data_IF_038964447993
#
_entry.id   IF_038964447993
#
_cell.length_a   1.000
_cell.length_b   1.000
_cell.length_c   1.000
_cell.angle_alpha   90.00
_cell.angle_beta   90.00
_cell.angle_gamma   90.00
#
_symmetry.space_group_name_H-M   'P 1'
#
loop_
_entity.id
_entity.type
_entity.pdbx_description
1 polymer ?
#
# COMPACT_ATOMS: atom_id res chain seq x y z
N UNK A 1 54.53 -5.99 -6.00
CA UNK A 1 53.67 -5.94 -7.18
C UNK A 1 52.91 -4.61 -7.18
N UNK A 2 52.56 -3.46 -8.06
CA UNK A 2 51.90 -3.08 -8.07
C UNK A 2 50.94 -3.26 -8.95
N UNK A 3 49.43 -3.03 -8.79
CA UNK A 3 48.77 -3.33 -9.73
C UNK A 3 48.84 -2.29 -10.72
N UNK A 4 48.70 -1.83 -12.28
CA UNK A 4 48.28 -0.96 -13.36
C UNK A 4 47.54 -0.39 -12.74
N UNK A 5 47.94 1.10 -13.38
CA UNK A 5 46.38 2.29 -13.43
C UNK A 5 45.25 2.14 -13.38
N UNK A 6 45.21 0.88 -14.70
CA UNK A 6 43.95 0.77 -15.67
C UNK A 6 43.30 -0.27 -14.87
N UNK A 7 44.13 -1.23 -14.23
CA UNK A 7 43.55 -2.56 -13.18
C UNK A 7 42.92 -1.79 -11.97
N UNK A 8 43.18 -0.74 -11.34
CA UNK A 8 42.71 -0.12 -10.50
C UNK A 8 41.91 0.76 -10.68
N UNK A 9 41.53 1.78 -11.83
CA UNK A 9 40.39 2.17 -12.19
C UNK A 9 39.12 1.28 -12.74
N UNK A 10 39.07 0.09 -13.36
CA UNK A 10 38.18 -1.17 -13.33
C UNK A 10 37.81 -2.05 -12.06
N UNK A 11 38.45 -1.99 -10.94
CA UNK A 11 38.45 -2.25 -9.52
C UNK A 11 37.42 -1.16 -8.82
N UNK A 12 37.68 0.20 -9.57
CA UNK A 12 36.94 1.19 -8.43
C UNK A 12 35.34 1.31 -8.93
N UNK A 13 35.42 1.11 -10.71
CA UNK A 13 34.34 1.13 -11.23
C UNK A 13 33.53 0.06 -10.32
N UNK A 14 33.98 -1.57 -10.73
CA UNK A 14 33.55 -2.51 -10.34
C UNK A 14 32.57 -2.43 -9.11
N UNK A 15 33.37 -1.56 -7.67
CA UNK A 15 32.88 -1.39 -6.27
C UNK A 15 31.64 -0.55 -6.99
N UNK A 16 32.05 0.48 -7.35
CA UNK A 16 31.24 1.62 -7.37
C UNK A 16 29.58 1.30 -8.30
N UNK A 17 29.40 0.04 -9.27
CA UNK A 17 28.57 -0.22 -9.19
C UNK A 17 27.82 -1.51 -8.69
N UNK A 18 28.70 -2.31 -7.63
CA UNK A 18 28.23 -3.05 -6.87
C UNK A 18 27.49 -2.15 -5.60
N UNK A 19 28.20 -1.16 -5.48
CA UNK A 19 27.57 -0.10 -4.35
C UNK A 19 26.25 0.70 -4.65
N UNK A 20 26.44 0.99 -5.93
CA UNK A 20 24.79 0.93 -6.81
C UNK A 20 23.67 -0.20 -6.49
N UNK A 21 24.04 -0.81 -7.06
CA UNK A 21 22.97 -2.18 -6.91
C UNK A 21 22.34 -2.30 -5.33
N UNK A 22 23.33 -2.32 -4.24
CA UNK A 22 22.98 -2.63 -3.28
C UNK A 22 22.28 -1.63 -2.40
N UNK A 23 22.45 -0.20 -2.79
CA UNK A 23 21.91 0.82 -2.62
C UNK A 23 20.28 1.02 -2.84
N UNK A 24 20.39 0.18 -4.22
CA UNK A 24 18.80 0.29 -4.85
C UNK A 24 18.33 -1.19 -4.41
N UNK A 25 18.48 -1.96 -4.03
CA UNK A 25 18.25 -3.20 -3.36
C UNK A 25 17.94 -2.73 -1.49
N UNK A 26 18.47 -1.92 -1.25
CA UNK A 26 18.03 -1.47 0.41
C UNK A 26 17.07 -1.01 0.31
N UNK A 27 17.08 0.50 0.16
CA UNK A 27 15.79 1.43 -0.38
C UNK A 27 14.51 1.14 -1.39
N UNK A 28 14.69 0.38 -2.20
CA UNK A 28 13.37 0.52 -3.29
C UNK A 28 13.06 -0.82 -1.93
N UNK A 29 13.52 -1.88 -0.89
CA UNK A 29 13.04 -2.09 -0.37
C UNK A 29 12.21 -1.99 0.69
N UNK A 30 12.79 -1.10 1.56
CA UNK A 30 12.34 -0.09 2.60
C UNK A 30 11.35 0.78 2.03
N UNK A 31 10.96 1.18 0.67
CA UNK A 31 10.31 2.08 0.40
C UNK A 31 8.92 1.07 0.26
N UNK A 32 9.08 -0.11 -0.20
CA UNK A 32 8.24 -1.05 -0.63
C UNK A 32 7.45 -1.74 0.65
N UNK A 33 8.23 -1.70 1.36
CA UNK A 33 7.73 -1.97 3.10
C UNK A 33 6.52 -0.91 3.67
N UNK A 34 7.50 0.20 3.36
CA UNK A 34 6.95 1.47 4.26
C UNK A 34 5.47 1.59 3.43
N UNK A 35 5.28 1.77 2.37
CA UNK A 35 4.21 2.02 1.00
C UNK A 35 3.74 0.90 1.81
N UNK A 36 3.55 -0.67 1.77
CA UNK A 36 2.25 -1.63 1.84
C UNK A 36 1.90 -1.31 3.39
N UNK A 37 2.58 -0.83 4.91
CA UNK A 37 2.23 -0.28 5.62
C UNK A 37 1.50 0.71 5.33
N UNK A 38 1.47 1.73 4.74
CA UNK A 38 0.78 2.97 4.29
C UNK A 38 -0.36 2.24 4.15
N UNK A 39 -0.53 1.92 2.98
CA UNK A 39 -1.66 1.07 2.00
C UNK A 39 -2.61 -0.02 3.00
N UNK A 40 -2.07 -0.38 3.66
CA UNK A 40 -2.39 -1.33 4.55
C UNK A 40 -3.59 -0.54 6.06
N UNK A 41 -2.76 0.94 6.80
CA UNK A 41 -3.34 1.47 7.31
C UNK A 41 -4.64 2.43 7.01
N UNK A 42 -4.28 2.81 5.39
CA UNK A 42 -5.18 3.72 4.33
C UNK A 42 -6.61 2.37 5.03
N UNK A 43 -6.39 1.34 4.54
CA UNK A 43 -7.48 -0.18 4.44
C UNK A 43 -7.90 -0.08 5.80
N UNK A 44 -7.39 0.17 6.85
CA UNK A 44 -8.06 -0.09 8.31
C UNK A 44 -8.62 0.76 8.38
N UNK A 45 -8.41 2.20 8.02
CA UNK A 45 -9.34 3.56 8.08
C UNK A 45 -10.53 3.59 7.28
N UNK A 46 -10.19 3.14 6.25
CA UNK A 46 -11.82 2.25 5.70
C UNK A 46 -12.38 1.76 6.39
N UNK A 47 -12.50 0.20 6.72
CA UNK A 47 -12.74 -0.60 7.66
C UNK A 47 -13.47 0.18 8.85
N UNK A 48 -12.73 0.65 9.63
CA UNK A 48 -13.31 1.58 11.32
C UNK A 48 -13.99 3.29 10.70
N UNK A 49 -14.24 3.22 9.22
CA UNK A 49 -14.99 4.04 9.02
C UNK A 49 -16.07 3.71 8.40
N UNK A 50 -16.55 2.62 7.96
CA UNK A 50 -17.75 1.59 7.53
C UNK A 50 -18.43 1.20 9.12
N UNK A 51 -17.76 1.29 9.80
CA UNK A 51 -18.26 0.60 11.08
C UNK A 51 -19.12 1.98 11.75
N UNK A 52 -18.47 3.55 11.39
CA UNK A 52 -19.09 4.30 12.09
C UNK A 52 -20.24 4.68 11.26
N UNK A 53 -20.10 4.39 9.78
CA UNK A 53 -21.66 4.75 8.73
C UNK A 53 -22.05 3.75 9.37
N UNK A 54 -22.15 2.50 9.96
CA UNK A 54 -23.19 1.67 10.39
C UNK A 54 -23.92 2.39 11.73
N UNK A 55 -22.99 2.67 12.33
CA UNK A 55 -23.29 3.15 13.69
C UNK A 55 -24.40 4.66 13.87
N UNK A 56 -23.88 5.30 12.54
CA UNK A 56 -24.87 6.54 12.45
C UNK A 56 -25.90 6.03 11.92
N UNK A 57 -25.97 5.15 11.04
CA UNK A 57 -26.97 4.68 10.47
C UNK A 57 -28.31 3.65 11.42
N UNK A 58 -27.65 3.36 12.75
CA UNK A 58 -28.28 2.88 13.47
C UNK A 58 -28.88 4.00 14.37
N UNK A 59 -28.04 5.00 14.93
CA UNK A 59 -28.85 6.22 15.49
C UNK A 59 -29.53 7.17 14.93
N UNK A 60 -29.28 7.44 14.05
CA UNK A 60 -30.49 7.46 12.72
C UNK A 60 -31.57 7.11 12.81
N UNK A 61 -31.80 5.64 12.84
CA UNK A 61 -33.05 5.12 13.01
C UNK A 61 -33.97 5.15 14.21
N UNK A 62 -32.99 5.44 15.49
CA UNK A 62 -34.14 6.24 16.59
C UNK A 62 -34.86 7.65 16.41
N UNK A 63 -34.16 8.65 15.44
CA UNK A 63 -34.32 9.97 16.00
C UNK A 63 -35.43 10.35 14.86
N UNK A 64 -35.83 12.11 15.13
CA UNK A 64 -37.00 12.96 14.60
C UNK A 64 -36.62 12.74 13.35
N UNK A 65 -37.98 12.82 12.10
CA UNK A 65 -38.01 12.62 11.08
C UNK A 65 -36.94 13.73 10.35
N UNK A 66 -36.68 14.57 10.26
CA UNK A 66 -35.46 15.83 9.70
C UNK A 66 -34.21 15.05 10.08
N UNK A 67 -34.09 15.06 11.52
CA UNK A 67 -32.52 14.74 12.07
C UNK A 67 -32.17 13.35 11.56
N UNK A 68 -32.72 12.51 11.54
CA UNK A 68 -33.10 10.97 11.46
C UNK A 68 -32.40 11.15 9.04
N UNK A 69 -33.37 11.74 8.78
CA UNK A 69 -32.92 12.10 7.49
C UNK A 69 -31.48 12.26 7.24
N UNK A 70 -31.20 13.77 7.65
CA UNK A 70 -30.15 14.19 7.47
C UNK A 70 -28.89 13.50 7.93
N UNK A 71 -29.05 12.92 8.96
CA UNK A 71 -28.07 11.54 9.49
C UNK A 71 -28.03 10.58 8.58
N UNK A 72 -29.17 10.23 7.88
CA UNK A 72 -28.90 8.89 7.07
C UNK A 72 -28.31 9.54 6.25
N UNK A 73 -28.40 10.72 5.28
CA UNK A 73 -27.99 11.08 4.04
C UNK A 73 -26.24 11.79 4.43
N UNK A 74 -26.00 11.80 5.68
CA UNK A 74 -24.75 11.85 6.16
C UNK A 74 -23.53 10.88 6.24
N UNK A 75 -24.28 9.81 6.30
CA UNK A 75 -23.65 8.41 6.40
C UNK A 75 -23.96 7.77 4.94
N UNK A 76 -24.39 7.90 4.11
CA UNK A 76 -24.48 7.55 2.37
C UNK A 76 -23.62 8.48 1.96
N UNK A 77 -23.14 9.88 2.30
CA UNK A 77 -21.89 10.47 1.91
C UNK A 77 -20.98 9.68 2.44
N UNK A 78 -20.50 9.48 3.76
CA UNK A 78 -19.24 8.83 4.62
C UNK A 78 -19.02 7.16 3.82
N UNK A 79 -20.14 6.82 3.65
CA UNK A 79 -19.67 5.45 2.74
C UNK A 79 -19.33 5.84 1.45
N UNK A 80 -19.58 6.38 0.71
CA UNK A 80 -19.19 7.07 -1.08
C UNK A 80 -17.76 7.13 -0.33
N UNK A 81 -17.22 8.03 0.48
CA UNK A 81 -15.74 8.26 0.54
C UNK A 81 -15.10 6.90 0.92
N UNK A 82 -15.53 5.64 1.54
CA UNK A 82 -14.73 4.72 1.98
C UNK A 82 -14.86 4.46 0.24
N UNK A 83 -15.95 4.26 -0.60
CA UNK A 83 -16.04 3.39 -2.28
C UNK A 83 -14.60 4.89 -3.04
N UNK A 84 -14.38 5.35 -2.62
CA UNK A 84 -12.76 6.16 -3.41
C UNK A 84 -11.59 5.77 -2.66
N UNK A 85 -11.66 5.34 -1.24
CA UNK A 85 -10.22 5.21 -0.27
C UNK A 85 -10.47 3.38 -0.84
N UNK A 86 -11.15 3.02 -0.95
CA UNK A 86 -11.11 1.39 -1.70
C UNK A 86 -10.04 1.43 -3.34
N UNK A 87 -11.05 2.45 -4.05
CA UNK A 87 -10.38 2.65 -5.01
C UNK A 87 -8.71 3.68 -4.99
N UNK A 88 -8.37 4.02 -4.29
CA UNK A 88 -7.02 4.61 -3.34
C UNK A 88 -6.05 4.04 -3.29
N UNK A 89 -6.49 2.71 -2.30
CA UNK A 89 -6.34 1.30 -1.83
C UNK A 89 -5.25 0.67 -3.06
N UNK A 90 -6.38 0.31 -3.69
CA UNK A 90 -6.49 -0.50 -5.35
C UNK A 90 -4.93 0.24 -6.00
N UNK A 91 -5.07 1.23 -6.21
CA UNK A 91 -4.50 2.31 -6.82
C UNK A 91 -2.74 1.81 -6.53
N UNK A 92 -2.74 2.20 -5.33
CA UNK A 92 -1.37 2.63 -4.60
C UNK A 92 -0.89 1.53 -4.66
N UNK A 93 -1.63 0.19 -4.21
CA UNK A 93 -1.12 -1.29 -4.34
C UNK A 93 -0.43 -1.62 -5.86
N UNK A 94 -0.94 -1.28 -7.20
CA UNK A 94 -1.07 -1.69 -8.44
C UNK A 94 0.28 -0.64 -9.25
N UNK A 95 0.20 0.30 -8.44
CA UNK A 95 1.09 1.69 -8.95
C UNK A 95 2.36 2.08 -8.47
N UNK A 96 2.59 1.85 -6.94
CA UNK A 96 2.99 2.08 -5.87
C UNK A 96 4.11 1.01 -5.61
N UNK A 97 3.29 -0.11 -5.06
CA UNK A 97 3.82 -1.05 -4.51
C UNK A 97 4.46 -2.37 -4.93
N UNK A 98 3.45 -2.41 -6.16
CA UNK A 98 4.25 -3.46 -7.02
C UNK A 98 5.07 -3.03 -8.31
N UNK A 99 5.54 -2.19 -8.29
CA UNK A 99 6.72 -1.73 -9.61
C UNK A 99 7.78 -1.69 -8.33
N UNK A 100 7.80 -1.21 -7.21
CA UNK A 100 8.84 -1.38 -6.11
C UNK A 100 9.35 -2.48 -5.75
N UNK A 101 8.24 -3.71 -5.64
CA UNK A 101 8.62 -4.68 -5.48
C UNK A 101 9.25 -6.05 -6.37
N UNK A 102 8.64 -5.14 -7.76
CA UNK A 102 9.35 -5.86 -9.31
C UNK A 102 10.99 -6.00 -9.27
N UNK A 103 11.54 -4.68 -8.18
CA UNK A 103 12.77 -4.18 -8.65
C UNK A 103 13.71 -5.57 -7.91
N UNK A 104 13.26 -6.27 -7.10
CA UNK A 104 14.15 -7.17 -6.26
C UNK A 104 14.53 -8.13 -7.34
N UNK A 105 13.49 -8.34 -8.33
CA UNK A 105 14.21 -9.31 -9.42
C UNK A 105 15.05 -8.92 -10.46
N UNK A 106 15.13 -7.43 -10.65
CA UNK A 106 15.90 -6.27 -11.18
C UNK A 106 17.29 -6.48 -10.85
N UNK A 107 17.73 -6.28 -9.83
CA UNK A 107 18.70 -6.02 -8.78
C UNK A 107 19.30 -7.49 -8.93
N UNK A 108 18.77 -8.38 -8.52
CA UNK A 108 18.70 -9.77 -8.33
C UNK A 108 20.09 -10.33 -9.77
N UNK A 109 19.26 -10.00 -10.90
CA UNK A 109 19.99 -10.48 -12.52
C UNK A 109 21.11 -9.36 -12.34
N UNK A 110 21.32 -7.97 -12.07
CA UNK A 110 22.63 -6.97 -12.54
C UNK A 110 23.57 -7.47 -11.52
N UNK A 111 23.32 -8.01 -10.05
CA UNK A 111 23.78 -8.79 -8.87
C UNK A 111 24.71 -9.75 -9.52
N UNK A 112 23.86 -11.02 -10.36
CA UNK A 112 24.23 -11.64 -10.94
C UNK A 112 25.84 -11.60 -12.39
N UNK A 113 25.26 -10.74 -13.32
CA UNK A 113 25.80 -10.13 -14.46
C UNK A 113 27.09 -9.52 -13.52
N UNK A 114 27.30 -8.87 -12.89
CA UNK A 114 28.43 -8.17 -12.13
C UNK A 114 29.40 -9.05 -11.69
N UNK A 115 28.60 -10.27 -10.86
CA UNK A 115 29.60 -11.58 -10.21
C UNK A 115 29.59 -12.34 -11.42
N UNK A 116 29.40 -12.34 -12.58
CA UNK A 116 29.64 -13.20 -13.68
C UNK A 116 31.20 -12.69 -14.49
N UNK A 117 30.96 -11.20 -14.61
CA UNK A 117 31.90 -10.17 -14.93
C UNK A 117 33.18 -10.09 -14.03
N UNK A 118 32.87 -9.79 -13.08
CA UNK A 118 34.48 -10.31 -12.34
C UNK A 118 34.38 -11.86 -12.24
N UNK A 119 33.84 -13.08 -12.30
CA UNK A 119 34.74 -14.04 -12.27
C UNK A 119 35.35 -14.42 -13.67
N UNK A 120 35.02 -13.62 -15.04
CA UNK A 120 36.08 -13.86 -15.66
C UNK A 120 36.75 -12.66 -15.99
N UNK A 121 36.93 -11.78 -15.42
CA UNK A 121 37.97 -10.97 -15.12
C UNK A 121 39.45 -11.85 -14.17
N UNK A 122 38.64 -12.21 -13.30
CA UNK A 122 39.64 -12.95 -12.16
C UNK A 122 40.17 -14.39 -12.56
N UNK A 123 39.73 -14.89 -13.79
CA UNK A 123 39.80 -15.78 -14.69
C UNK A 123 41.31 -15.53 -15.78
N UNK A 124 40.87 -14.08 -16.12
CA UNK A 124 42.28 -13.52 -17.12
C UNK A 124 42.96 -13.40 -16.69
N UNK A 125 42.94 -12.55 -15.24
CA UNK A 125 44.27 -12.41 -14.51
C UNK A 125 45.09 -13.26 -13.85
N UNK A 126 44.14 -14.88 -13.32
CA UNK A 126 45.23 -15.91 -13.17
C UNK A 126 45.70 -16.47 -14.18
N UNK A 127 45.11 -16.74 -15.74
CA UNK A 127 46.06 -16.94 -16.26
C UNK A 127 46.91 -15.83 -16.85
N UNK A 128 47.11 -14.77 -16.96
CA UNK A 128 47.81 -13.77 -17.20
C UNK A 128 49.08 -13.98 -16.08
N UNK A 129 49.05 -14.00 -14.70
CA UNK A 129 49.66 -14.31 -13.96
C UNK A 129 50.43 -15.62 -14.03
N UNK A 130 49.81 -17.23 -14.56
CA UNK A 130 50.28 -17.91 -14.67
C UNK A 130 51.62 -18.38 -15.78
N UNK A 131 51.01 -17.48 -16.77
CA UNK A 131 51.85 -17.03 -18.42
C UNK A 131 53.33 -16.30 -18.06
N UNK A 132 52.82 -15.79 -17.12
CA UNK A 132 54.63 -14.56 -16.58
C UNK A 132 55.38 -15.43 -15.76
N UNK A 133 54.57 -16.74 -15.10
CA UNK A 133 55.49 -17.31 -14.36
C UNK A 133 56.16 -18.07 -14.71
N UNK A 134 55.42 -18.65 -16.02
CA UNK A 134 56.24 -19.63 -17.10
C UNK A 134 56.98 -19.06 -17.65
N UNK A 135 57.21 -17.81 -18.27
CA UNK A 135 57.94 -16.99 -19.23
C UNK A 135 59.52 -16.64 -17.86
N UNK A 136 59.18 -16.44 -16.83
CA UNK A 136 59.94 -16.42 -15.95
C UNK A 136 60.99 -17.33 -15.50
N UNK A 137 60.05 -18.71 -15.72
CA UNK A 137 61.25 -19.96 -15.03
C UNK A 137 61.88 -19.97 -16.03
N UNK A 138 61.71 -20.03 -17.91
CA UNK A 138 62.40 -20.47 -18.63
C UNK A 138 62.95 -19.27 -19.51
N UNK A 139 64.43 -18.56 -18.67
CA UNK A 139 64.83 -17.55 -19.22
C UNK A 139 65.82 -17.95 -20.14
N UNK A 140 66.22 -19.02 -20.61
CA UNK A 140 67.32 -20.26 -21.24
C UNK A 140 66.54 -19.94 -22.99
N UNK A 141 65.05 -20.61 -22.77
CA UNK A 141 64.51 -20.78 -24.21
C UNK A 141 64.24 -19.54 -25.08
N UNK A 142 64.17 -18.12 -24.43
CA UNK A 142 64.65 -16.96 -24.56
C UNK A 142 65.58 -16.19 -25.30
N UNK A 143 66.83 -16.86 -24.76
CA UNK A 143 67.77 -16.33 -25.74
C UNK A 143 68.09 -17.64 -26.62
N UNK A 144 68.02 -18.50 -26.61
CA UNK A 144 67.88 -20.06 -27.94
C UNK A 144 67.20 -19.66 -28.97
N UNK A 145 65.83 -19.61 -28.84
CA UNK A 145 64.68 -19.50 -29.64
C UNK A 145 64.90 -18.15 -30.76
N UNK A 146 65.71 -16.95 -29.23
CA UNK A 146 65.61 -15.94 -30.57
C UNK A 146 66.53 -15.78 -31.41
N UNK A 147 67.50 -16.62 -31.34
CA UNK A 147 69.07 -16.74 -32.27
C UNK A 147 68.91 -17.16 -33.46
N UNK A 148 67.81 -18.55 -33.19
CA UNK A 148 67.74 -19.78 -33.81
C UNK A 148 66.76 -19.24 -35.38
N UNK A 149 65.77 -18.66 -35.86
CA UNK A 149 64.98 -18.35 -36.52
C UNK A 149 64.14 -17.12 -36.21
N UNK A 150 64.33 -15.59 -36.95
CA UNK A 150 63.09 -14.89 -36.70
C UNK A 150 61.88 -15.11 -37.89
N UNK A 151 62.16 -16.09 -38.28
CA UNK A 151 60.69 -16.33 -39.79
C UNK A 151 60.09 -17.24 -39.24
N UNK A 152 60.55 -18.45 -38.22
CA UNK A 152 59.71 -19.24 -38.20
C UNK A 152 58.37 -19.15 -36.90
N UNK A 153 59.39 -17.57 -36.24
CA UNK A 153 58.18 -17.66 -34.80
C UNK A 153 56.62 -17.13 -35.49
N UNK A 154 56.58 -16.66 -36.42
CA UNK A 154 55.07 -16.11 -36.95
C UNK A 154 54.64 -16.93 -37.91
N UNK A 155 55.04 -18.58 -37.16
CA UNK A 155 54.06 -19.51 -37.36
C UNK A 155 54.31 -20.27 -36.22
N UNK A 156 54.74 -20.36 -35.05
CA UNK A 156 54.32 -21.19 -34.18
C UNK A 156 53.21 -20.86 -33.69
N UNK A 157 52.56 -21.70 -33.47
CA UNK A 157 51.07 -21.84 -32.24
C UNK A 157 51.18 -20.96 -31.15
N UNK A 158 50.32 -20.17 -30.78
CA UNK A 158 50.53 -19.73 -29.90
C UNK A 158 50.51 -21.07 -28.56
N UNK A 159 51.33 -21.54 -27.80
CA UNK A 159 51.47 -22.35 -26.92
C UNK A 159 49.71 -22.83 -26.13
N UNK A 160 49.30 -23.92 -25.55
CA UNK A 160 47.98 -23.86 -24.76
C UNK A 160 47.89 -22.84 -23.48
N UNK A 161 48.83 -22.44 -22.80
CA UNK A 161 48.16 -21.36 -21.88
C UNK A 161 48.45 -19.83 -22.74
N UNK A 162 48.95 -19.44 -24.06
CA UNK A 162 49.16 -18.41 -24.49
C UNK A 162 47.15 -18.40 -25.12
N UNK A 163 46.42 -19.62 -25.83
CA UNK A 163 45.71 -19.84 -26.39
C UNK A 163 44.70 -19.69 -25.38
N UNK A 164 44.49 -20.14 -23.95
CA UNK A 164 43.94 -19.80 -22.61
C UNK A 164 43.69 -18.64 -22.51
N UNK A 165 44.63 -17.93 -22.05
CA UNK A 165 44.75 -16.54 -22.04
C UNK A 165 43.88 -15.82 -22.73
N UNK A 166 44.18 -15.98 -24.33
CA UNK A 166 43.64 -15.12 -25.30
C UNK A 166 42.03 -15.22 -25.40
N UNK A 167 41.73 -16.74 -25.63
CA UNK A 167 40.02 -17.04 -24.48
C UNK A 167 39.42 -16.25 -23.51
N UNK A 168 40.59 -15.86 -22.35
CA UNK A 168 40.37 -15.48 -21.04
C UNK A 168 40.09 -14.06 -21.36
N UNK A 169 41.29 -13.50 -21.68
CA UNK A 169 41.18 -11.88 -22.29
C UNK A 169 39.43 -11.73 -23.02
N UNK A 170 39.48 -12.48 -24.19
CA UNK A 170 38.48 -12.19 -25.14
C UNK A 170 36.70 -12.74 -23.88
N UNK A 171 36.66 -13.40 -23.61
CA UNK A 171 35.98 -13.32 -22.62
C UNK A 171 35.42 -11.92 -21.70
N UNK A 172 36.44 -11.96 -20.93
CA UNK A 172 36.44 -10.64 -19.46
C UNK A 172 36.26 -9.71 -20.42
N UNK A 173 36.95 -9.13 -21.69
CA UNK A 173 36.41 -8.08 -22.44
C UNK A 173 35.06 -7.85 -22.82
N UNK A 174 34.84 -9.42 -23.15
CA UNK A 174 33.01 -9.27 -23.88
C UNK A 174 32.47 -8.86 -22.65
N UNK A 175 32.08 -9.47 -21.60
CA UNK A 175 31.57 -9.48 -20.20
C UNK A 175 31.71 -8.27 -19.70
N UNK A 176 32.63 -7.58 -19.78
CA UNK A 176 32.99 -5.86 -19.51
C UNK A 176 32.19 -5.12 -19.87
N UNK A 177 31.91 -5.37 -21.13
CA UNK A 177 31.27 -4.49 -22.61
C UNK A 177 30.00 -4.59 -21.99
N UNK A 178 29.43 -5.48 -21.74
CA UNK A 178 27.65 -6.43 -21.62
C UNK A 178 27.44 -5.49 -20.28
N UNK A 179 28.07 -5.76 -19.43
CA UNK A 179 27.61 -5.18 -18.05
C UNK A 179 27.76 -3.72 -17.98
N UNK A 180 28.49 -3.27 -18.69
CA UNK A 180 28.40 -1.20 -19.11
C UNK A 180 27.34 -1.16 -19.60
N UNK A 181 26.89 -1.68 -21.08
CA UNK A 181 25.66 -1.13 -21.61
C UNK A 181 24.89 -1.36 -20.91
N UNK A 182 24.74 -2.61 -20.21
CA UNK A 182 23.59 -2.57 -19.27
C UNK A 182 23.08 -2.53 -17.82
N UNK A 183 24.39 -1.64 -17.36
CA UNK A 183 23.91 -0.94 -16.31
C UNK A 183 23.74 1.00 -16.68
N UNK A 184 24.65 1.00 -16.89
CA UNK A 184 23.69 2.49 -18.24
C UNK A 184 22.49 2.28 -18.46
N UNK A 185 21.56 1.69 -18.85
CA UNK A 185 20.42 1.40 -18.76
C UNK A 185 19.68 0.95 -17.80
N UNK A 186 20.30 0.54 -16.52
CA UNK A 186 19.63 0.13 -15.68
C UNK A 186 19.67 1.99 -14.68
N UNK A 187 20.35 2.58 -14.72
CA UNK A 187 20.46 3.74 -14.07
C UNK A 187 19.30 4.98 -15.03
N UNK A 188 19.24 4.66 -16.28
CA UNK A 188 18.16 5.31 -16.85
C UNK A 188 16.93 4.80 -16.71
N UNK A 189 16.58 3.54 -16.70
CA UNK A 189 15.44 2.97 -16.02
C UNK A 189 15.11 3.70 -14.98
N UNK A 190 15.85 3.44 -13.53
CA UNK A 190 16.05 3.87 -12.28
C UNK A 190 15.30 5.02 -11.88
N UNK A 191 16.08 5.96 -12.76
CA UNK A 191 15.78 7.50 -12.91
C UNK A 191 13.74 7.47 -13.47
N UNK A 192 13.68 6.72 -14.53
CA UNK A 192 12.50 6.99 -14.90
C UNK A 192 11.60 6.44 -13.85
N UNK A 193 11.72 5.44 -13.29
CA UNK A 193 10.52 4.35 -12.62
C UNK A 193 10.44 5.34 -11.37
N UNK A 194 11.81 6.02 -11.11
CA UNK A 194 11.21 6.63 -9.16
C UNK A 194 10.33 7.99 -9.61
N UNK A 195 10.19 8.44 -11.19
CA UNK A 195 9.54 9.60 -11.20
C UNK A 195 8.41 9.23 -11.22
N UNK A 196 8.20 7.92 -12.21
CA UNK A 196 6.67 7.08 -12.18
C UNK A 196 6.02 6.75 -11.10
N UNK A 197 6.91 5.82 -10.03
CA UNK A 197 6.24 5.46 -8.85
C UNK A 197 5.83 7.05 -7.96
N UNK A 198 6.73 7.69 -7.51
CA UNK A 198 6.25 9.13 -7.24
C UNK A 198 5.20 9.87 -7.70
N UNK A 199 5.43 10.23 -9.14
CA UNK A 199 4.12 10.79 -9.80
C UNK A 199 2.73 10.05 -9.27
N UNK A 200 3.01 8.33 -9.66
CA UNK A 200 1.30 7.96 -9.59
C UNK A 200 1.17 8.03 -8.54
N UNK A 201 1.96 8.06 -7.25
CA UNK A 201 1.59 7.98 -5.85
C UNK A 201 0.86 9.57 -5.84
N UNK A 202 1.92 10.84 -5.86
CA UNK A 202 1.13 11.92 -5.77
C UNK A 202 -0.18 12.09 -6.74
N UNK A 203 -0.29 11.73 -7.89
CA UNK A 203 -1.70 11.50 -8.73
C UNK A 203 -2.97 11.03 -8.26
N UNK A 204 -2.72 9.56 -7.66
CA UNK A 204 -3.73 8.94 -6.41
C UNK A 204 -4.26 9.53 -5.94
N UNK A 205 -3.03 9.74 -4.22
CA UNK A 205 -3.61 11.11 -3.34
C UNK A 205 -4.57 11.85 -3.60
N UNK A 206 -3.79 12.75 -4.83
CA UNK A 206 -4.32 13.87 -5.16
C UNK A 206 -6.08 13.89 -5.81
N UNK A 207 -6.17 12.32 -6.62
CA UNK A 207 -7.41 12.06 -6.94
C UNK A 207 -8.57 11.67 -5.56
N UNK A 208 -8.47 11.24 -4.89
CA UNK A 208 -8.99 10.79 -3.84
C UNK A 208 -9.05 12.01 -3.05
N UNK A 209 -7.94 12.49 -2.35
CA UNK A 209 -8.68 14.05 -1.87
C UNK A 209 -9.35 14.66 -2.31
N UNK A 210 -9.11 15.11 -4.48
CA UNK A 210 -10.30 16.18 -4.52
C UNK A 210 -12.03 15.51 -4.50
N UNK A 211 -11.96 14.15 -4.76
CA UNK A 211 -13.41 13.43 -4.38
C UNK A 211 -13.58 12.98 -2.88
N UNK A 212 -12.83 13.18 -1.83
CA UNK A 212 -13.42 13.47 -0.29
C UNK A 212 -13.87 14.43 -0.20
N UNK A 213 -13.19 15.86 -0.44
CA UNK A 213 -13.59 17.19 -0.59
C UNK A 213 -14.65 17.53 -1.19
N UNK A 214 -14.92 17.05 -2.18
CA UNK A 214 -16.50 16.85 -3.15
C UNK A 214 -17.33 16.26 -2.02
N UNK A 215 -17.71 15.14 -1.62
CA UNK A 215 -18.49 14.18 -1.28
C UNK A 215 -18.42 14.75 0.51
N UNK A 216 -17.23 15.42 1.43
CA UNK A 216 -17.50 16.05 3.07
C UNK A 216 -18.74 17.38 2.51
N UNK A 217 -17.77 17.78 1.44
CA UNK A 217 -18.55 19.30 1.33
C UNK A 217 -20.77 18.96 1.05
N UNK A 218 -20.56 17.56 0.60
CA UNK A 218 -22.25 16.92 0.31
C UNK A 218 -22.61 16.49 1.84
N UNK A 219 -21.88 16.25 2.28
CA UNK A 219 -21.80 15.14 3.99
C UNK A 219 -22.23 16.48 5.24
N UNK A 220 -21.62 17.47 4.64
CA UNK A 220 -21.92 19.06 5.42
C UNK A 220 -23.40 19.89 5.81
N UNK A 221 -23.62 20.02 3.99
CA UNK A 221 -24.88 20.67 3.75
C UNK A 221 -25.57 18.89 3.91
N UNK A 222 -25.77 17.80 3.97
CA UNK A 222 -26.97 17.33 4.88
C UNK A 222 -27.28 17.38 6.24
N UNK A 223 -26.28 17.29 6.78
CA UNK A 223 -26.70 17.69 8.30
C UNK A 223 -26.43 19.43 8.54
N UNK A 224 -26.23 19.85 7.89
CA UNK A 224 -26.83 21.99 8.26
C UNK A 224 -28.15 21.71 7.31
N UNK A 225 -28.41 21.08 6.65
CA UNK A 225 -30.01 21.24 5.68
C UNK A 225 -31.09 20.45 6.84
N UNK A 226 -30.64 20.22 7.94
CA UNK A 226 -32.26 19.76 9.29
C UNK A 226 -32.65 20.78 9.31
N UNK A 227 -34.28 20.79 9.39
CA UNK A 227 -35.22 21.70 9.77
C UNK A 227 -35.28 21.14 11.07
N UNK A 228 -34.46 21.77 12.43
CA UNK A 228 -34.83 21.75 14.02
C UNK A 228 -36.33 22.22 13.88
N UNK A 229 -36.88 23.49 13.30
CA UNK A 229 -38.21 23.19 14.38
C UNK A 229 -39.28 22.72 13.87
N UNK A 230 -39.30 21.82 12.91
CA UNK A 230 -40.12 20.73 12.45
C UNK A 230 -40.11 19.63 13.35
N UNK A 231 -38.98 19.15 13.95
CA UNK A 231 -38.37 18.24 14.60
C UNK A 231 -38.95 18.44 15.76
N UNK A 232 -38.67 19.83 16.62
CA UNK A 232 -39.22 20.25 17.73
C UNK A 232 -40.53 20.40 17.66
N UNK A 233 -41.34 20.64 16.83
CA UNK A 233 -42.76 20.29 16.61
C UNK A 233 -43.41 19.18 16.62
N UNK A 234 -42.99 18.12 16.34
CA UNK A 234 -43.02 16.85 16.57
C UNK A 234 -42.88 16.59 18.04
N UNK A 235 -41.59 16.84 18.66
CA UNK A 235 -41.16 16.65 20.07
C UNK A 235 -42.11 17.05 21.03
N UNK A 236 -42.59 18.32 21.00
CA UNK A 236 -43.64 19.05 21.82
C UNK A 236 -44.98 18.71 21.36
N UNK A 237 -45.33 17.78 20.16
CA UNK A 237 -46.51 17.18 20.03
C UNK A 237 -46.71 15.95 20.80
N UNK A 238 -45.31 15.53 20.91
CA UNK A 238 -45.26 14.16 21.85
C UNK A 238 -45.44 14.28 23.39
N UNK A 239 -44.98 15.64 23.84
CA UNK A 239 -44.78 15.90 25.07
C UNK A 239 -46.63 16.25 25.43
N UNK A 240 -47.06 16.88 24.64
CA UNK A 240 -48.61 17.35 24.51
C UNK A 240 -49.57 16.78 23.73
N UNK A 241 -49.88 15.33 23.88
CA UNK A 241 -50.81 14.42 23.49
C UNK A 241 -52.36 15.10 23.40
N UNK A 242 -52.88 15.25 21.81
CA UNK A 242 -54.29 16.10 21.94
C UNK A 242 -54.93 15.60 23.01
N UNK A 243 -55.55 16.25 23.52
CA UNK A 243 -55.71 16.51 25.13
C UNK A 243 -57.03 15.44 25.41
N UNK A 244 -57.17 15.00 26.41
CA UNK A 244 -58.28 14.22 27.18
C UNK A 244 -59.68 14.26 26.83
N UNK A 245 -60.16 15.84 27.37
CA UNK A 245 -61.09 16.63 26.49
C UNK A 245 -61.76 15.99 25.89
N UNK A 246 -60.94 15.77 24.44
CA UNK A 246 -61.64 15.08 23.24
C UNK A 246 -62.41 13.71 23.87
N UNK A 247 -62.02 13.15 24.34
CA UNK A 247 -62.16 11.72 24.71
C UNK A 247 -64.02 12.21 25.75
N UNK A 248 -63.30 12.79 26.88
CA UNK A 248 -64.84 13.25 27.48
C UNK A 248 -66.20 14.56 26.73
N UNK A 249 -65.07 14.70 26.16
CA UNK A 249 -66.80 15.47 25.12
C UNK A 249 -67.23 14.67 23.95
N UNK A 250 -66.69 13.03 23.32
CA UNK A 250 -66.45 11.88 22.91
C UNK A 250 -68.08 11.18 23.47
N UNK A 251 -67.52 11.43 24.87
CA UNK A 251 -68.44 10.51 26.25
C UNK A 251 -69.26 11.38 26.64
N UNK A 252 -69.42 12.53 26.91
CA UNK A 252 -70.64 13.67 26.86
C UNK A 252 -71.44 13.37 25.73
N UNK A 253 -71.27 13.50 24.84
CA UNK A 253 -71.93 13.89 23.45
C UNK A 253 -72.95 12.53 23.30
N UNK A 254 -72.31 11.02 23.42
CA UNK A 254 -72.84 10.05 23.48
C UNK A 254 -73.97 9.57 24.38
N UNK A 255 -73.43 10.49 25.84
CA UNK A 255 -74.55 10.75 26.96
C UNK A 255 -75.49 11.48 26.61
N UNK A 256 -76.01 11.69 25.78
CA UNK A 256 -76.92 12.93 25.56
C UNK A 256 -77.85 12.49 24.54
N UNK A 257 -76.86 12.16 23.66
CA UNK A 257 -77.78 10.65 22.82
C UNK A 257 -78.67 9.53 23.06
N UNK A 258 -78.51 9.39 24.72
CA UNK A 258 -79.07 8.03 25.43
C UNK A 258 -80.13 8.04 25.88
N UNK A 259 -80.81 9.09 25.89
CA UNK A 259 -81.92 9.43 26.68
C UNK A 259 -83.25 9.43 25.37
N UNK A 260 -83.27 9.54 24.03
CA UNK A 260 -84.49 9.36 23.14
C UNK A 260 -84.54 8.22 22.58
N UNK A 261 -84.49 6.85 22.94
CA UNK A 261 -84.57 5.53 22.29
C UNK A 261 -85.09 5.17 23.00
N UNK A 262 -86.75 5.20 23.34
CA UNK A 262 -87.46 3.77 23.65
C UNK A 262 -88.30 4.03 22.89
N UNK A 263 -88.20 2.42 21.90
CA UNK A 263 -88.55 1.85 20.90
C UNK A 263 -88.65 0.74 20.41
N UNK A 264 -88.64 -0.25 20.45
CA UNK A 264 -88.60 -1.93 20.03
C UNK A 264 -88.36 -1.67 17.92
N UNK A 265 -87.73 -3.19 18.28
CA UNK A 265 -88.10 -4.21 17.31
C UNK A 265 -87.75 -5.12 17.27
N UNK A 266 -88.18 -6.53 17.08
CA UNK A 266 -87.83 -7.91 16.82
C UNK A 266 -86.13 -8.72 15.96
N UNK A 267 -85.89 -9.24 16.61
CA UNK A 267 -85.20 -10.84 15.69
C UNK A 267 -83.51 -10.17 14.60
N UNK A 268 -82.63 -10.96 14.19
CA UNK A 268 -82.61 -12.85 14.58
C UNK A 268 -81.52 -12.98 14.77
N UNK A 269 -80.96 -14.21 14.56
CA UNK A 269 -79.68 -14.77 15.06
C UNK A 269 -78.93 -14.66 13.72
N UNK A 270 -77.53 -15.34 13.35
CA UNK A 270 -76.43 -16.05 14.38
C UNK A 270 -75.00 -15.08 14.02
N UNK A 271 -74.19 -16.05 14.66
CA UNK A 271 -73.86 -17.48 15.00
C UNK A 271 -72.07 -17.65 15.21
N UNK A 272 -71.66 -18.46 15.93
CA UNK A 272 -70.24 -18.79 16.39
C UNK A 272 -69.07 -18.09 15.12
N UNK A 273 -67.85 -18.52 15.36
CA UNK A 273 -66.60 -19.10 16.55
C UNK A 273 -65.41 -18.41 16.29
N UNK A 274 -64.24 -17.93 17.20
CA UNK A 274 -63.77 -18.90 18.48
C UNK A 274 -62.05 -18.10 18.36
N UNK A 275 -61.47 -17.55 18.84
CA UNK A 275 -60.20 -17.55 19.35
C UNK A 275 -58.96 -17.68 18.63
N UNK A 276 -57.79 -16.74 18.62
CA UNK A 276 -56.29 -16.44 19.30
C UNK A 276 -55.66 -17.82 18.39
N UNK A 277 -54.37 -17.40 18.03
CA UNK A 277 -52.87 -17.38 19.03
C UNK A 277 -52.06 -16.04 17.65
N UNK A 278 -51.42 -15.07 18.36
CA UNK A 278 -50.04 -15.49 18.98
C UNK A 278 -49.04 -16.48 18.79
N UNK A 279 -48.17 -16.04 18.23
CA UNK A 279 -46.61 -16.49 18.00
C UNK A 279 -45.60 -15.18 18.48
N UNK A 280 -44.40 -15.28 18.82
CA UNK A 280 -43.74 -14.66 19.17
C UNK A 280 -42.48 -14.87 18.49
N UNK A 281 -41.67 -14.72 17.52
CA UNK A 281 -40.27 -14.70 17.44
C UNK A 281 -39.21 -13.96 17.17
N UNK A 282 -38.94 -13.08 18.61
CA UNK A 282 -37.34 -13.66 18.63
C UNK A 282 -36.48 -12.99 18.02
N UNK A 283 -35.53 -12.13 18.25
CA UNK A 283 -34.34 -11.58 17.86
C UNK A 283 -33.50 -12.26 17.97
N UNK A 284 -32.46 -12.38 16.96
CA UNK A 284 -31.59 -13.08 17.34
C UNK A 284 -30.52 -11.88 17.01
N UNK A 285 -29.47 -11.56 17.96
CA UNK A 285 -28.16 -10.98 17.78
C UNK A 285 -27.19 -11.95 17.31
N UNK A 286 -26.41 -11.89 16.95
CA UNK A 286 -24.88 -12.42 16.18
C UNK A 286 -23.74 -11.23 16.73
N UNK A 287 -23.37 -11.81 17.99
CA UNK A 287 -22.11 -11.13 18.29
C UNK A 287 -20.89 -11.16 17.60
N UNK A 288 -20.59 -10.95 17.13
CA UNK A 288 -19.56 -10.94 15.83
C UNK A 288 -17.94 -10.38 17.33
N UNK A 289 -17.50 -11.48 17.68
CA UNK A 289 -16.02 -11.53 18.61
C UNK A 289 -15.02 -11.25 17.42
N UNK A 290 -14.71 -9.72 17.70
CA UNK A 290 -13.84 -8.66 17.60
C UNK A 290 -12.44 -9.48 17.96
N UNK A 291 -11.83 -10.72 17.74
CA UNK A 291 -10.51 -10.65 18.13
C UNK A 291 -9.54 -9.52 17.58
N UNK A 292 -9.38 -8.39 17.81
CA UNK A 292 -8.05 -7.66 18.26
C UNK A 292 -7.24 -8.49 18.65
N UNK A 293 -6.58 -9.06 17.77
CA UNK A 293 -5.08 -9.49 18.04
C UNK A 293 -4.13 -8.61 17.72
N UNK A 294 -3.63 -8.28 18.86
CA UNK A 294 -2.54 -7.57 19.71
C UNK A 294 -1.07 -7.39 18.52
N UNK A 295 -0.68 -7.18 17.50
CA UNK A 295 0.98 -7.18 17.17
C UNK A 295 1.08 -6.05 17.76
N UNK A 296 2.41 -5.73 18.64
CA UNK A 296 3.29 -4.98 19.09
C UNK A 296 3.26 -3.84 18.77
N UNK A 297 2.90 -2.82 18.44
CA UNK A 297 3.68 -1.52 18.18
C UNK A 297 4.68 -1.08 19.12
N UNK A 298 6.09 -1.54 19.25
CA UNK A 298 7.45 -1.83 20.17
C UNK A 298 8.29 -0.47 19.43
N UNK A 299 7.71 0.48 19.65
CA UNK A 299 8.32 2.03 19.38
C UNK A 299 9.18 2.18 20.67
N UNK A 300 10.54 1.58 20.08
CA UNK A 300 11.62 2.42 20.74
C UNK A 300 11.97 3.70 20.79
N UNK A 301 11.46 5.06 21.47
CA UNK A 301 11.61 6.04 21.42
C UNK A 301 12.62 6.00 22.64
N UNK A 302 14.11 6.39 22.09
CA UNK A 302 14.99 7.27 22.61
C UNK A 302 15.85 8.29 22.28
N UNK A 303 14.73 9.44 22.44
CA UNK A 303 14.90 11.03 22.65
C UNK A 303 14.45 11.03 23.91
N UNK A 304 16.10 11.88 25.69
CA UNK A 304 16.78 12.69 25.25
C UNK A 304 17.59 12.47 26.08
N UNK A 305 18.88 12.56 26.01
CA UNK A 305 19.30 12.94 27.64
C UNK A 305 20.45 14.38 26.83
N UNK A 306 20.17 15.83 26.62
CA UNK A 306 21.04 16.61 26.82
C UNK A 306 21.24 17.44 27.99
N UNK A 307 22.65 17.04 28.66
CA UNK A 307 22.97 18.06 29.72
C UNK A 307 24.33 18.64 29.06
N UNK A 308 23.69 20.27 29.08
CA UNK A 308 24.24 21.68 29.43
C UNK A 308 24.89 21.48 30.01
N UNK A 309 26.25 21.75 30.50
CA UNK A 309 27.18 22.74 31.06
C UNK A 309 28.44 23.64 31.00
N UNK A 310 28.80 24.58 30.22
CA UNK A 310 29.54 26.11 30.51
C UNK A 310 30.15 25.53 31.78
N UNK A 311 31.80 25.42 31.80
CA UNK A 311 32.78 26.73 32.29
C UNK A 311 34.51 26.60 31.68
N UNK A 312 34.84 27.68 31.78
CA UNK A 312 36.22 28.12 32.08
C UNK A 312 37.60 26.75 31.54
N UNK A 313 38.25 26.93 30.66
CA UNK A 313 39.31 28.46 30.25
C UNK A 313 40.42 28.20 29.40
#
# INVERSE_FOLDING_TARGET
MSRTPDARARDNQTRQIQENITNVEKHFGEMCQLFAAYVRKTARLRDKSDVLVREIGVYADTETPQLKKGMKQFADHLAKIQDYRQAEVERLEAKVIEPLKSYGAVVKRKRDDLKATQSARDREAKQMAQLERTRQRNPSDRQIISQVCPVLFAHLKPGDAESELQRATMDATRTTRQLEETIDEFEKQKIRDIKKIFGEFVTVEMSFHAKALEVYTLAYQSIQSVDEEKDLEVFRSSLHPPDYQSRLDIVRANSKTSLDRTGSFLSTSETLQQQRASSRQTRREEEEEDDEEDEDESEEDEEEEEEDTDDEH
#
